data_IF_820912545967
#
_entry.id   IF_820912545967
#
_cell.length_a   1.000
_cell.length_b   1.000
_cell.length_c   1.000
_cell.angle_alpha   90.00
_cell.angle_beta   90.00
_cell.angle_gamma   90.00
#
_symmetry.space_group_name_H-M   'P 1'
#
loop_
_entity.id
_entity.type
_entity.pdbx_description
1 polymer ?
#
# COMPACT_ATOMS: atom_id res chain seq x y z
N UNK A 1 5.08 -41.90 7.21
CA UNK A 1 5.72 -40.95 6.06
C UNK A 1 4.88 -39.74 6.42
N UNK A 2 4.86 -38.38 6.95
CA UNK A 2 3.70 -37.75 7.24
C UNK A 2 3.91 -36.62 6.46
N UNK A 3 2.71 -36.61 5.29
CA UNK A 3 3.00 -35.85 3.70
C UNK A 3 3.07 -34.25 4.35
N UNK A 4 3.67 -34.14 4.04
CA UNK A 4 4.56 -32.39 4.07
C UNK A 4 3.75 -31.45 2.74
N UNK A 5 2.07 -31.57 2.78
CA UNK A 5 1.64 -31.04 1.45
C UNK A 5 0.47 -30.10 2.45
N UNK A 6 0.78 -29.34 3.48
CA UNK A 6 -0.05 -28.53 4.25
C UNK A 6 0.20 -26.83 4.07
N UNK A 7 1.92 -27.05 4.20
CA UNK A 7 2.73 -25.62 3.50
C UNK A 7 2.75 -24.93 2.31
N UNK A 8 2.25 -25.62 1.70
CA UNK A 8 2.36 -25.27 -0.17
C UNK A 8 0.67 -24.72 -0.44
N UNK A 9 -0.29 -25.05 0.01
CA UNK A 9 -1.58 -24.40 -0.68
C UNK A 9 -1.53 -22.92 0.08
N UNK A 10 -0.85 -22.91 0.98
CA UNK A 10 -1.14 -21.37 2.26
C UNK A 10 -0.30 -20.19 1.36
N UNK A 11 0.38 -20.58 0.66
CA UNK A 11 1.30 -19.80 0.04
C UNK A 11 0.80 -19.20 -1.42
N UNK A 12 0.00 -20.35 -2.29
CA UNK A 12 -0.56 -19.89 -3.41
C UNK A 12 -1.53 -18.81 -3.57
N UNK A 13 -2.62 -18.72 -1.89
CA UNK A 13 -3.89 -18.12 -1.97
C UNK A 13 -3.31 -16.33 -1.85
N UNK A 14 -2.59 -16.22 -1.50
CA UNK A 14 -1.85 -14.91 -0.95
C UNK A 14 -0.95 -14.41 -2.14
N UNK A 15 -0.91 -14.65 -3.31
CA UNK A 15 -0.38 -14.35 -4.29
C UNK A 15 -1.61 -13.73 -5.46
N UNK A 16 -2.25 -14.39 -5.28
CA UNK A 16 -3.54 -13.82 -6.08
C UNK A 16 -4.43 -12.40 -6.00
N UNK A 17 -4.94 -12.25 -4.47
CA UNK A 17 -5.22 -10.72 -4.06
C UNK A 17 -3.90 -9.72 -4.68
N UNK A 18 -2.96 -10.10 -5.15
CA UNK A 18 -1.58 -9.22 -5.45
C UNK A 18 -1.74 -9.30 -6.60
N UNK A 19 -2.23 -9.94 -7.47
CA UNK A 19 -1.97 -10.58 -9.27
C UNK A 19 -2.64 -9.08 -9.61
N UNK A 20 -3.66 -9.12 -9.47
CA UNK A 20 -3.65 -7.96 -10.19
C UNK A 20 -2.89 -7.25 -10.26
N UNK A 21 -2.58 -6.23 -8.64
CA UNK A 21 -1.72 -5.41 -8.57
C UNK A 21 0.03 -5.07 -8.86
N UNK A 22 0.44 -6.02 -9.14
CA UNK A 22 1.50 -6.84 -9.71
C UNK A 22 1.62 -6.89 -11.11
N UNK A 23 0.44 -6.94 -11.65
CA UNK A 23 0.35 -7.22 -13.07
C UNK A 23 0.12 -5.59 -13.40
N UNK A 24 -0.52 -4.25 -12.54
CA UNK A 24 -0.61 -3.25 -12.42
C UNK A 24 0.73 -2.57 -12.66
N UNK A 25 1.40 -3.00 -11.74
CA UNK A 25 2.45 -2.40 -11.52
C UNK A 25 4.29 -2.80 -12.07
N UNK A 26 3.68 -3.62 -13.13
CA UNK A 26 5.07 -4.52 -13.67
C UNK A 26 6.12 -3.72 -14.32
N UNK A 27 6.82 -3.48 -13.71
CA UNK A 27 8.56 -2.39 -13.28
C UNK A 27 8.71 -2.54 -12.29
N UNK A 28 10.30 -3.69 -12.38
CA UNK A 28 10.93 -3.82 -11.51
C UNK A 28 11.58 -2.84 -10.74
N UNK A 29 12.02 -1.83 -10.77
CA UNK A 29 12.52 -0.96 -10.34
C UNK A 29 11.70 0.20 -9.96
N UNK A 30 12.11 1.26 -8.89
CA UNK A 30 11.37 2.19 -8.32
C UNK A 30 10.05 1.99 -7.58
N UNK A 31 10.67 0.59 -6.98
CA UNK A 31 9.02 -0.02 -6.03
C UNK A 31 9.37 -0.06 -4.59
N UNK A 32 8.63 -0.04 -3.42
CA UNK A 32 8.55 -0.95 -2.40
C UNK A 32 7.01 -1.02 -2.08
N UNK A 33 7.43 -2.29 -1.33
CA UNK A 33 6.21 -2.60 -0.17
C UNK A 33 6.16 -2.73 0.64
N UNK A 34 5.41 -2.64 1.72
CA UNK A 34 5.54 -2.90 3.54
C UNK A 34 4.03 -3.64 3.63
N UNK A 35 4.41 -4.04 4.97
CA UNK A 35 3.57 -5.00 5.45
C UNK A 35 3.45 -4.45 7.04
N UNK A 36 2.31 -4.03 7.44
CA UNK A 36 1.67 -3.71 8.55
C UNK A 36 1.23 -4.96 9.08
N UNK A 37 1.55 -5.70 9.88
CA UNK A 37 0.59 -7.18 10.52
C UNK A 37 0.45 -6.16 12.38
N UNK A 38 -1.37 -6.47 12.18
CA UNK A 38 -1.77 -6.16 13.23
C UNK A 38 -1.50 -7.48 14.60
N UNK A 39 -1.19 -6.55 15.39
CA UNK A 39 -1.09 -7.41 16.80
C UNK A 39 -2.41 -7.55 17.46
N UNK A 40 -3.45 -7.05 17.42
CA UNK A 40 -4.98 -7.31 17.54
C UNK A 40 -5.55 -6.95 16.59
N UNK A 41 -6.17 -8.18 15.77
CA UNK A 41 -7.21 -8.38 14.48
C UNK A 41 -8.59 -6.73 14.42
N UNK A 42 -8.63 -7.04 16.01
CA UNK A 42 -10.16 -6.67 16.34
C UNK A 42 -10.03 -4.93 16.54
N UNK A 43 -9.15 -4.51 16.33
CA UNK A 43 -8.34 -2.78 15.84
C UNK A 43 -8.32 -2.46 14.94
N UNK A 44 -6.99 -2.96 14.29
CA UNK A 44 -6.69 -2.96 12.46
C UNK A 44 -6.63 -4.48 12.60
N UNK A 45 -7.12 -4.30 10.91
CA UNK A 45 -6.35 -5.87 9.73
C UNK A 45 -4.96 -5.53 9.66
N UNK A 46 -4.56 -6.72 8.89
CA UNK A 46 -2.99 -6.44 8.10
C UNK A 46 -3.12 -5.89 6.97
N UNK A 47 -2.35 -4.80 6.69
CA UNK A 47 -2.37 -3.48 5.78
C UNK A 47 -1.46 -3.77 5.34
N UNK A 48 -1.20 -4.21 3.27
CA UNK A 48 -0.36 -4.19 2.93
C UNK A 48 -0.65 -2.84 2.30
N UNK A 49 0.54 -2.41 2.02
CA UNK A 49 0.90 -1.30 0.86
C UNK A 49 2.20 -0.94 -0.06
N UNK A 50 1.81 -0.86 -1.22
CA UNK A 50 2.99 -0.93 -2.49
C UNK A 50 2.90 0.25 -2.97
N UNK A 51 3.80 0.65 -3.10
CA UNK A 51 4.18 2.29 -4.04
C UNK A 51 5.15 1.83 -5.22
N UNK A 52 4.80 2.63 -6.22
CA UNK A 52 5.77 3.17 -7.11
C UNK A 52 5.97 4.15 -7.12
N UNK A 53 7.36 4.80 -7.02
CA UNK A 53 7.87 6.08 -7.12
C UNK A 53 9.07 6.36 -8.04
N UNK A 54 8.93 7.50 -8.49
CA UNK A 54 9.90 7.70 -9.83
C UNK A 54 10.19 9.38 -9.83
N UNK A 55 11.64 9.71 -9.27
CA UNK A 55 11.46 11.39 -8.94
C UNK A 55 13.05 11.42 -9.68
N UNK A 56 12.90 12.66 -10.34
CA UNK A 56 14.72 12.87 -10.66
C UNK A 56 14.17 14.82 -10.26
N UNK A 57 15.81 15.31 -9.89
CA UNK A 57 15.72 16.56 -9.45
C UNK A 57 15.02 16.62 -8.37
N UNK A 58 14.19 16.37 -7.69
CA UNK A 58 13.45 16.78 -6.14
C UNK A 58 11.91 16.68 -6.68
N UNK A 59 11.64 16.07 -7.55
CA UNK A 59 10.40 16.46 -8.21
C UNK A 59 9.51 14.96 -8.23
N UNK A 60 8.49 14.65 -8.22
CA UNK A 60 7.86 12.83 -8.60
C UNK A 60 7.64 13.15 -10.01
N UNK A 61 8.32 12.11 -11.01
CA UNK A 61 7.62 11.97 -12.30
C UNK A 61 6.52 11.29 -12.44
N UNK A 62 6.61 9.97 -11.39
CA UNK A 62 5.38 9.25 -11.52
C UNK A 62 5.23 8.25 -10.21
N UNK A 63 3.87 8.22 -9.89
CA UNK A 63 3.83 7.97 -8.38
C UNK A 63 2.28 7.02 -8.86
N UNK A 64 2.74 5.75 -8.22
CA UNK A 64 1.53 4.71 -8.00
C UNK A 64 1.32 3.97 -6.58
N UNK A 65 -0.38 4.07 -6.25
CA UNK A 65 -0.42 3.88 -4.84
C UNK A 65 -1.47 2.56 -4.80
N UNK A 66 -1.08 1.22 -4.02
CA UNK A 66 -2.79 0.72 -4.05
C UNK A 66 -2.24 0.21 -1.84
N UNK A 67 -3.25 -0.34 -2.05
CA UNK A 67 -3.74 -1.38 -0.46
C UNK A 67 -4.26 -2.32 -0.44
N UNK A 68 -4.00 -3.65 0.05
CA UNK A 68 -4.53 -4.51 0.61
C UNK A 68 -4.91 -5.24 1.86
N UNK A 69 -5.63 -4.59 2.04
CA UNK A 69 -5.99 -4.96 3.96
C UNK A 69 -7.04 -6.28 3.98
N UNK A 70 -6.86 -7.25 4.68
CA UNK A 70 -6.50 -8.30 5.38
C UNK A 70 -6.54 -9.48 3.85
N UNK A 71 -5.53 -8.91 2.68
CA UNK A 71 -5.68 -9.95 1.41
C UNK A 71 -7.22 -9.00 0.48
N UNK A 72 -7.88 -8.95 0.92
CA UNK A 72 -8.49 -8.36 -0.25
C UNK A 72 -7.91 -8.01 -1.30
N UNK A 73 -9.20 -7.64 -2.33
CA UNK A 73 -8.99 -6.80 -3.20
C UNK A 73 -8.37 -5.20 -3.33
N UNK A 74 -7.10 -4.81 -4.05
CA UNK A 74 -6.18 -4.22 -4.08
C UNK A 74 -7.28 -2.73 -4.22
N UNK A 75 -7.11 -1.83 -3.66
CA UNK A 75 -7.60 -0.21 -3.41
C UNK A 75 -6.78 0.47 -3.96
N UNK A 76 -6.66 1.24 -5.16
CA UNK A 76 -5.84 2.08 -5.59
C UNK A 76 -6.16 3.33 -5.93
N UNK A 77 -5.58 4.14 -5.20
CA UNK A 77 -5.77 5.57 -4.76
C UNK A 77 -5.42 7.08 -5.72
N UNK A 78 -5.88 6.43 -6.98
CA UNK A 78 -5.73 7.24 -8.35
C UNK A 78 -5.88 8.63 -8.09
N UNK A 79 -6.88 9.76 -7.31
CA UNK A 79 -6.39 10.90 -6.37
C UNK A 79 -5.08 11.56 -6.50
N UNK A 80 -4.58 10.38 -6.00
CA UNK A 80 -3.03 10.62 -5.22
C UNK A 80 -2.04 10.54 -5.90
N UNK A 81 -2.23 9.65 -7.09
CA UNK A 81 -1.07 9.50 -8.38
C UNK A 81 -1.25 10.70 -9.50
N UNK A 82 -2.74 11.31 -9.56
CA UNK A 82 -2.72 12.75 -9.73
C UNK A 82 -2.37 13.90 -9.51
N UNK A 83 -2.72 13.98 -8.01
CA UNK A 83 -2.51 14.95 -6.80
C UNK A 83 -0.71 15.02 -7.46
N UNK A 84 0.03 14.28 -7.60
CA UNK A 84 1.42 14.28 -7.17
C UNK A 84 2.60 14.09 -7.84
N UNK A 85 2.00 14.57 -9.34
CA UNK A 85 2.64 14.15 -10.78
C UNK A 85 3.47 15.76 -10.93
N UNK A 86 4.85 15.92 -11.18
CA UNK A 86 5.58 17.40 -11.27
C UNK A 86 5.70 17.77 -9.62
N UNK A 87 5.20 17.23 -8.26
CA UNK A 87 5.45 18.22 -7.06
C UNK A 87 6.75 17.43 -6.66
N UNK A 88 7.70 18.64 -5.55
CA UNK A 88 8.68 18.09 -4.91
C UNK A 88 7.90 16.62 -3.98
N UNK A 89 9.44 15.67 -3.83
CA UNK A 89 9.15 14.65 -3.26
C UNK A 89 8.42 14.96 -1.78
N UNK A 90 8.53 16.13 -0.81
CA UNK A 90 8.43 16.34 0.58
C UNK A 90 7.12 16.27 0.09
N UNK A 91 6.21 16.44 -0.78
CA UNK A 91 4.71 16.45 -0.97
C UNK A 91 4.00 15.22 -0.74
N UNK A 92 4.84 14.27 -0.58
CA UNK A 92 4.19 12.43 -0.17
C UNK A 92 3.41 12.92 1.26
N UNK A 93 4.37 13.52 2.03
CA UNK A 93 4.09 13.68 3.60
C UNK A 93 2.96 14.83 3.49
N UNK A 94 2.37 15.24 2.92
CA UNK A 94 1.17 16.40 3.43
C UNK A 94 0.10 15.72 3.74
N UNK A 95 -0.77 15.97 4.97
CA UNK A 95 -1.50 15.87 5.64
C UNK A 95 -2.87 15.38 4.82
N UNK A 96 -3.00 16.36 3.72
CA UNK A 96 -3.58 16.37 2.29
C UNK A 96 -3.77 14.69 1.86
N UNK A 97 -2.21 14.91 1.20
CA UNK A 97 -2.21 13.15 0.70
C UNK A 97 -2.72 12.31 1.93
N UNK A 98 -2.22 12.54 2.80
CA UNK A 98 -2.90 11.48 3.81
C UNK A 98 -4.30 11.06 3.92
N UNK A 99 -5.14 12.55 4.22
CA UNK A 99 -6.63 12.72 4.08
C UNK A 99 -7.30 11.90 2.89
N UNK A 100 -6.33 11.87 1.65
CA UNK A 100 -7.36 11.70 0.40
C UNK A 100 -7.16 9.80 0.86
N UNK A 101 -5.96 9.35 1.24
CA UNK A 101 -6.09 8.09 1.01
C UNK A 101 -6.75 7.52 2.22
N UNK A 102 -6.53 8.10 3.51
CA UNK A 102 -8.16 7.87 4.04
C UNK A 102 -9.88 7.70 3.95
N UNK A 103 -9.89 8.38 3.16
CA UNK A 103 -10.97 8.83 2.75
C UNK A 103 -11.18 7.68 1.50
N UNK A 104 -10.30 7.87 0.86
CA UNK A 104 -10.26 6.33 -0.46
C UNK A 104 -10.17 5.44 0.38
N UNK A 105 -9.95 4.74 1.45
CA UNK A 105 -9.76 3.70 2.08
C UNK A 105 -11.39 3.24 2.83
N UNK A 106 -11.82 4.38 3.42
CA UNK A 106 -13.07 4.81 4.14
C UNK A 106 -14.20 4.12 2.97
N UNK A 107 -13.93 4.85 1.47
CA UNK A 107 -15.26 5.26 0.48
C UNK A 107 -14.90 3.36 0.38
N UNK A 108 -14.15 2.57 -0.15
CA UNK A 108 -13.90 1.52 -0.53
C UNK A 108 -14.41 0.69 0.14
N UNK A 109 -13.79 0.33 1.49
CA UNK A 109 -14.13 -0.25 2.72
C UNK A 109 -15.46 -0.19 2.85
N UNK A 110 -16.49 0.78 2.84
CA UNK A 110 -18.05 1.26 2.87
C UNK A 110 -18.36 1.45 4.56
N UNK A 111 -16.70 1.66 5.30
CA UNK A 111 -16.63 2.24 6.59
C UNK A 111 -16.96 3.79 6.52
N UNK A 112 -17.95 4.00 7.52
CA UNK A 112 -17.96 5.23 8.18
C UNK A 112 -16.83 6.61 8.60
N UNK A 113 -15.99 5.44 9.73
CA UNK A 113 -15.31 6.21 10.56
C UNK A 113 -13.48 4.56 11.10
N UNK A 114 -12.82 5.09 10.72
CA UNK A 114 -11.84 4.45 10.69
C UNK A 114 -11.07 4.66 12.33
N UNK A 115 -11.11 3.75 13.25
CA UNK A 115 -10.47 4.29 14.20
C UNK A 115 -8.88 4.07 14.25
N UNK A 116 -8.45 5.01 15.34
CA UNK A 116 -7.29 5.83 15.64
C UNK A 116 -5.88 4.94 15.29
N UNK A 117 -5.83 3.22 15.73
CA UNK A 117 -5.43 2.09 15.65
C UNK A 117 -4.98 1.89 14.11
N UNK A 118 -6.19 2.11 13.50
CA UNK A 118 -6.63 1.63 11.97
C UNK A 118 -5.73 2.58 11.26
N UNK A 119 -6.07 3.86 11.47
CA UNK A 119 -5.40 4.66 11.17
C UNK A 119 -4.16 4.72 10.74
N UNK A 120 -3.74 4.80 12.24
CA UNK A 120 -2.22 4.94 12.25
C UNK A 120 -0.73 3.76 11.41
N UNK A 121 -2.13 2.08 11.77
CA UNK A 121 -1.46 1.49 10.49
C UNK A 121 -1.35 1.43 9.16
N UNK A 122 -2.40 2.40 8.38
CA UNK A 122 -2.42 3.36 7.08
C UNK A 122 -1.42 3.49 6.96
N UNK A 123 -1.21 4.33 7.58
CA UNK A 123 -0.10 5.52 7.41
C UNK A 123 1.38 5.02 7.44
N UNK A 124 1.54 4.02 8.55
CA UNK A 124 2.96 3.51 9.07
C UNK A 124 2.65 2.65 7.69
N UNK A 125 2.30 2.08 6.56
CA UNK A 125 1.82 0.96 5.51
C UNK A 125 2.23 1.88 4.58
N UNK A 126 1.47 3.08 4.39
CA UNK A 126 2.06 4.30 3.18
C UNK A 126 3.86 4.81 3.38
N UNK A 127 4.05 5.37 4.57
CA UNK A 127 5.39 5.80 4.41
C UNK A 127 6.40 4.57 4.34
N UNK A 128 6.61 3.78 5.26
CA UNK A 128 6.94 2.62 4.39
C UNK A 128 7.16 1.63 3.45
N UNK A 129 6.37 2.00 2.70
CA UNK A 129 6.24 1.58 1.47
C UNK A 129 6.76 2.26 0.70
N UNK A 130 7.12 3.88 0.89
CA UNK A 130 7.66 4.78 0.24
C UNK A 130 9.04 4.69 0.72
N UNK A 131 9.52 4.43 1.72
CA UNK A 131 10.75 4.26 2.30
C UNK A 131 11.59 3.25 2.00
N UNK A 132 10.91 2.34 1.11
CA UNK A 132 11.51 1.26 0.47
C UNK A 132 11.52 1.27 -1.08
N UNK A 133 10.82 2.05 -1.29
CA UNK A 133 11.31 2.73 -2.70
C UNK A 133 13.03 3.24 -2.73
N UNK A 134 13.03 3.84 -1.59
CA UNK A 134 14.35 4.63 -1.69
C UNK A 134 15.60 3.87 -1.05
N UNK A 135 15.23 2.49 -0.46
CA UNK A 135 16.88 2.07 -0.21
C UNK A 135 16.81 1.02 -0.84
N UNK A 136 15.50 0.81 -2.28
CA UNK A 136 16.06 -0.34 -3.18
C UNK A 136 16.48 0.46 -4.77
N UNK A 137 16.94 1.80 -4.69
CA UNK A 137 17.21 2.78 -5.73
C UNK A 137 18.77 3.37 -5.45
#
# INVERSE_FOLDING_TARGET
MISNTNISTNRKNKLDAFREVEELLNKRKYKGFFRINSENKSLSPDIDSIVYLRHKNNRIEKFNVAFTIEHEKAIRIYEVELLLEGKPIDYLYKPSVINIIMNKIKESLYIKELNPQYSDSIIKAYIGAIENVNHNN
#
